data_IF_208232066113
#
_entry.id   IF_208232066113
#
_cell.length_a   1.000
_cell.length_b   1.000
_cell.length_c   1.000
_cell.angle_alpha   90.00
_cell.angle_beta   90.00
_cell.angle_gamma   90.00
#
_symmetry.space_group_name_H-M   'P 1'
#
loop_
_entity.id
_entity.type
_entity.pdbx_description
1 polymer ?
#
# COMPACT_ATOMS: atom_id res chain seq x y z
N UNK A 1 4.08 -5.04 -31.50
CA UNK A 1 2.93 -4.20 -31.91
C UNK A 1 2.71 -3.15 -31.56
N UNK A 2 3.32 -2.25 -32.79
CA UNK A 2 2.52 -1.19 -32.53
C UNK A 2 1.18 -0.96 -33.36
N UNK A 3 -0.08 -0.37 -33.62
CA UNK A 3 -0.91 -0.78 -34.56
C UNK A 3 -0.31 -0.79 -35.45
N UNK A 4 -0.96 -1.29 -36.44
CA UNK A 4 -0.72 -0.84 -37.73
C UNK A 4 -1.12 0.70 -37.98
N UNK A 5 -0.46 1.35 -39.42
CA UNK A 5 -0.61 2.75 -39.50
C UNK A 5 -2.19 2.57 -40.87
N UNK A 6 -2.57 2.80 -39.39
CA UNK A 6 -4.75 2.61 -39.79
C UNK A 6 -4.43 4.40 -39.80
N UNK A 7 -6.00 4.60 -40.60
CA UNK A 7 -6.07 6.11 -40.99
C UNK A 7 -6.19 6.94 -39.80
N UNK A 8 -5.91 8.18 -40.52
CA UNK A 8 -5.57 9.07 -38.57
C UNK A 8 -7.39 9.22 -38.57
N UNK A 9 -7.46 8.98 -37.08
CA UNK A 9 -8.49 8.87 -36.51
C UNK A 9 -8.78 10.70 -36.53
N UNK A 10 -9.99 10.86 -36.86
CA UNK A 10 -10.21 12.04 -37.39
C UNK A 10 -11.15 12.83 -36.39
N UNK A 11 -11.84 12.32 -35.77
CA UNK A 11 -12.70 12.66 -34.52
C UNK A 11 -12.40 12.58 -32.88
N UNK A 12 -12.82 12.98 -31.89
CA UNK A 12 -13.19 12.36 -30.62
C UNK A 12 -13.87 11.18 -30.45
N UNK A 13 -14.44 10.99 -31.00
CA UNK A 13 -15.59 10.00 -30.24
C UNK A 13 -14.44 8.64 -31.83
N UNK A 14 -14.28 8.76 -32.57
CA UNK A 14 -13.01 7.69 -32.88
C UNK A 14 -11.63 7.09 -31.88
N UNK A 15 -11.46 8.32 -31.08
CA UNK A 15 -10.23 8.28 -30.51
C UNK A 15 -10.45 7.70 -28.96
N UNK A 16 -12.13 7.99 -28.63
CA UNK A 16 -12.80 7.47 -27.97
C UNK A 16 -12.59 5.58 -27.96
N UNK A 17 -13.54 5.48 -29.36
CA UNK A 17 -13.82 4.20 -29.67
C UNK A 17 -12.28 3.53 -29.57
N UNK A 18 -11.25 3.58 -30.09
CA UNK A 18 -9.85 3.15 -30.51
C UNK A 18 -9.48 2.68 -29.25
N UNK A 19 -9.27 3.99 -28.00
CA UNK A 19 -8.89 3.53 -26.45
C UNK A 19 -9.48 2.37 -26.12
N UNK A 20 -11.08 2.49 -25.91
CA UNK A 20 -11.91 1.32 -25.55
C UNK A 20 -11.54 0.26 -26.15
N UNK A 21 -11.35 -0.05 -27.54
CA UNK A 21 -10.65 -1.33 -28.30
C UNK A 21 -9.91 -1.87 -27.63
N UNK A 22 -8.50 -1.06 -27.78
CA UNK A 22 -7.11 -1.31 -27.49
C UNK A 22 -7.17 -1.75 -26.05
N UNK A 23 -7.74 -0.66 -24.88
CA UNK A 23 -7.77 -1.47 -23.90
C UNK A 23 -9.02 -2.45 -23.15
N UNK A 24 -9.93 -3.09 -24.58
CA UNK A 24 -10.76 -4.41 -24.32
C UNK A 24 -9.40 -5.66 -24.67
N UNK A 25 -8.93 -5.04 -25.79
CA UNK A 25 -7.53 -6.38 -26.53
C UNK A 25 -6.74 -6.49 -25.23
N UNK A 26 -5.73 -5.45 -24.75
CA UNK A 26 -4.80 -5.41 -24.07
C UNK A 26 -5.46 -6.16 -22.72
N UNK A 27 -6.74 -5.96 -22.28
CA UNK A 27 -7.12 -6.66 -20.82
C UNK A 27 -7.03 -8.09 -21.18
N UNK A 28 -8.14 -8.46 -22.05
CA UNK A 28 -7.94 -10.20 -22.26
C UNK A 28 -6.73 -10.70 -22.31
N UNK A 29 -5.80 -10.02 -23.09
CA UNK A 29 -3.96 -10.75 -23.00
C UNK A 29 -3.66 -10.63 -22.02
N UNK A 30 -3.46 -10.05 -20.56
CA UNK A 30 -2.93 -9.62 -19.34
C UNK A 30 -2.99 -10.56 -18.64
N UNK A 31 -4.64 -10.84 -19.12
CA UNK A 31 -5.29 -12.28 -17.83
C UNK A 31 -4.74 -13.68 -18.75
N UNK A 32 -4.79 -13.86 -19.95
CA UNK A 32 -4.89 -15.04 -20.51
C UNK A 32 -3.37 -15.67 -21.04
N UNK A 33 -2.54 -15.02 -20.84
CA UNK A 33 -0.91 -14.73 -21.25
C UNK A 33 -0.65 -15.40 -19.92
N UNK A 34 0.18 -16.62 -20.33
CA UNK A 34 0.81 -17.34 -19.59
C UNK A 34 2.24 -17.72 -19.33
N UNK A 35 2.70 -17.14 -21.01
CA UNK A 35 4.41 -17.28 -20.80
C UNK A 35 4.84 -15.55 -20.71
N UNK A 36 5.75 -15.48 -20.23
CA UNK A 36 6.72 -14.24 -19.72
C UNK A 36 6.62 -13.44 -20.71
N UNK A 37 7.56 -13.90 -21.41
CA UNK A 37 7.76 -12.83 -23.18
C UNK A 37 6.71 -12.43 -23.77
N UNK A 38 5.30 -12.95 -23.88
CA UNK A 38 4.29 -12.83 -24.05
C UNK A 38 4.10 -11.79 -23.50
N UNK A 39 3.92 -11.53 -22.29
CA UNK A 39 3.23 -10.95 -20.95
C UNK A 39 4.40 -9.38 -21.09
N UNK A 40 5.59 -9.28 -21.27
CA UNK A 40 6.65 -8.39 -21.32
C UNK A 40 6.06 -7.63 -22.70
N UNK A 41 5.83 -8.18 -23.94
CA UNK A 41 5.35 -7.12 -25.12
C UNK A 41 3.95 -7.03 -24.54
N UNK A 42 2.78 -7.71 -23.84
CA UNK A 42 1.23 -6.84 -23.65
C UNK A 42 2.02 -5.58 -23.05
N UNK A 43 2.73 -5.42 -21.78
CA UNK A 43 3.32 -4.69 -20.85
C UNK A 43 3.76 -3.50 -21.90
N UNK A 44 4.82 -3.65 -22.62
CA UNK A 44 5.26 -2.51 -23.87
C UNK A 44 3.90 -2.05 -24.83
N UNK A 45 3.41 -2.67 -25.14
CA UNK A 45 1.79 -2.15 -24.98
C UNK A 45 1.10 -1.40 -24.72
N UNK A 46 0.90 -1.61 -23.47
CA UNK A 46 0.42 -0.86 -22.59
C UNK A 46 1.44 0.48 -22.15
N UNK A 47 2.47 0.54 -21.85
CA UNK A 47 2.91 1.51 -21.70
C UNK A 47 2.92 2.63 -23.33
N UNK A 48 3.27 2.14 -24.17
CA UNK A 48 2.76 2.95 -25.42
C UNK A 48 1.49 3.73 -25.74
N UNK A 49 0.11 2.53 -25.12
CA UNK A 49 -1.30 3.09 -24.47
C UNK A 49 -1.07 4.27 -24.10
N UNK A 50 -0.56 4.02 -22.93
CA UNK A 50 -0.30 4.95 -21.95
C UNK A 50 0.28 6.60 -22.34
N UNK A 51 1.44 6.83 -23.06
CA UNK A 51 2.02 7.59 -23.98
C UNK A 51 0.78 8.66 -24.68
N UNK A 52 0.02 7.44 -25.47
CA UNK A 52 -0.72 8.25 -26.36
C UNK A 52 -1.98 8.63 -25.61
N UNK A 53 -2.72 8.33 -24.70
CA UNK A 53 -3.90 8.92 -23.67
C UNK A 53 -3.33 10.27 -22.96
N UNK A 54 -2.38 10.00 -22.42
CA UNK A 54 -1.98 10.87 -21.55
C UNK A 54 -1.66 12.42 -22.33
N UNK A 55 -0.79 12.01 -24.14
CA UNK A 55 -0.87 12.70 -24.90
C UNK A 55 -1.88 13.71 -25.44
N UNK A 56 -3.25 12.85 -25.65
CA UNK A 56 -4.22 13.06 -26.04
C UNK A 56 -4.98 14.21 -25.13
N UNK A 57 -4.98 13.77 -23.65
CA UNK A 57 -5.68 14.64 -23.04
C UNK A 57 -4.50 15.71 -22.29
N UNK A 58 -3.35 15.62 -22.12
CA UNK A 58 -2.44 16.40 -22.12
C UNK A 58 -2.66 18.15 -23.15
N UNK A 59 -3.08 17.81 -24.06
CA UNK A 59 -3.74 18.43 -25.41
C UNK A 59 -4.78 19.34 -25.60
N UNK A 60 -5.56 18.22 -25.15
CA UNK A 60 -7.01 19.02 -25.12
C UNK A 60 -7.42 20.09 -24.21
N UNK A 61 -8.21 21.20 -24.91
CA UNK A 61 -8.08 22.38 -24.40
C UNK A 61 -9.63 22.16 -23.41
N UNK A 62 -10.62 21.27 -24.28
CA UNK A 62 -11.57 20.82 -23.35
C UNK A 62 -11.32 20.01 -22.36
N UNK A 63 -11.53 19.19 -21.03
CA UNK A 63 -11.18 18.20 -20.55
C UNK A 63 -11.62 17.15 -20.79
N UNK A 64 -10.83 16.14 -22.45
CA UNK A 64 -11.47 15.11 -23.04
C UNK A 64 -12.44 13.88 -22.29
N UNK A 65 -13.09 13.23 -22.55
CA UNK A 65 -14.09 12.20 -22.36
C UNK A 65 -13.93 11.81 -20.89
N UNK A 66 -13.83 12.25 -19.36
CA UNK A 66 -12.64 11.17 -18.88
C UNK A 66 -12.82 10.09 -18.49
N UNK A 67 -13.28 9.51 -19.34
CA UNK A 67 -13.90 8.03 -19.06
C UNK A 67 -12.73 7.41 -19.81
N UNK A 68 -11.43 8.27 -20.90
CA UNK A 68 -10.35 7.47 -21.46
C UNK A 68 -9.23 7.79 -20.38
N UNK A 69 -8.63 8.58 -19.79
CA UNK A 69 -8.00 8.34 -18.74
C UNK A 69 -8.29 7.22 -17.44
N UNK A 70 -9.59 7.00 -17.22
CA UNK A 70 -10.31 6.27 -16.51
C UNK A 70 -9.78 4.64 -17.03
N UNK A 71 -10.20 4.44 -18.46
CA UNK A 71 -10.01 3.14 -18.84
C UNK A 71 -8.43 2.63 -18.88
N UNK A 72 -7.38 3.74 -18.61
CA UNK A 72 -6.16 3.62 -18.93
C UNK A 72 -5.50 2.86 -17.61
N UNK A 73 -6.34 3.86 -16.31
CA UNK A 73 -5.86 3.49 -14.78
C UNK A 73 -6.53 2.13 -14.66
N UNK A 74 -7.92 1.37 -14.99
CA UNK A 74 -8.72 0.00 -15.14
C UNK A 74 -7.59 -0.58 -15.78
N UNK A 75 -6.89 -0.57 -16.88
CA UNK A 75 -6.17 -1.38 -17.46
C UNK A 75 -4.64 -1.30 -16.76
N UNK A 76 -4.01 -0.57 -16.23
CA UNK A 76 -3.19 -0.42 -15.52
C UNK A 76 -3.30 -1.10 -14.19
N UNK A 77 -4.32 -0.98 -13.02
CA UNK A 77 -5.11 -2.26 -12.23
C UNK A 77 -5.64 -3.08 -12.47
N UNK A 78 -5.31 -3.51 -13.70
CA UNK A 78 -5.95 -5.50 -14.24
C UNK A 78 -5.12 -5.33 -14.35
N UNK A 79 -3.36 -4.90 -14.92
CA UNK A 79 -2.25 -5.74 -15.58
C UNK A 79 -1.38 -6.34 -13.78
N UNK A 80 -1.83 -4.82 -12.57
CA UNK A 80 -1.20 -5.58 -11.55
C UNK A 80 -1.82 -6.28 -10.76
N UNK A 81 -3.48 -6.79 -10.96
CA UNK A 81 -3.81 -7.76 -10.43
C UNK A 81 -3.98 -9.23 -11.10
N UNK A 82 -3.44 -8.86 -12.34
CA UNK A 82 -3.69 -10.62 -13.38
C UNK A 82 -2.28 -11.12 -12.63
N UNK A 83 -1.37 -10.30 -11.63
CA UNK A 83 0.22 -11.09 -11.16
C UNK A 83 -0.77 -12.25 -10.35
N UNK A 84 -1.94 -12.67 -9.80
CA UNK A 84 -2.09 -13.44 -8.71
C UNK A 84 -1.84 -14.43 -8.97
N UNK A 85 -1.17 -15.58 -9.94
CA UNK A 85 -1.01 -16.55 -10.03
C UNK A 85 0.70 -17.19 -10.17
N UNK A 86 1.32 -16.00 -9.94
CA UNK A 86 2.83 -15.71 -10.53
C UNK A 86 3.81 -15.78 -9.39
N UNK A 87 4.52 -16.26 -9.04
CA UNK A 87 5.64 -16.08 -7.69
C UNK A 87 5.70 -14.65 -7.67
N UNK A 88 5.91 -14.44 -6.50
CA UNK A 88 6.31 -13.33 -6.04
C UNK A 88 7.34 -12.32 -6.82
N UNK A 89 8.94 -13.13 -7.12
CA UNK A 89 9.33 -11.93 -7.59
C UNK A 89 9.13 -11.54 -8.86
N UNK A 90 8.25 -12.19 -9.78
CA UNK A 90 7.48 -12.05 -11.24
C UNK A 90 6.54 -10.91 -11.24
N UNK A 91 5.42 -10.96 -9.84
CA UNK A 91 4.79 -9.95 -9.41
C UNK A 91 5.81 -8.28 -9.24
N UNK A 92 6.61 -8.76 -8.35
CA UNK A 92 7.41 -7.58 -7.57
C UNK A 92 7.35 -6.62 -8.87
N UNK A 93 8.33 -7.69 -10.01
CA UNK A 93 8.76 -6.82 -11.07
C UNK A 93 8.04 -6.66 -11.88
N UNK A 94 6.61 -7.10 -12.32
CA UNK A 94 5.78 -6.37 -13.06
C UNK A 94 5.25 -4.73 -12.45
N UNK A 95 4.83 -5.26 -10.84
CA UNK A 95 4.42 -3.50 -10.36
C UNK A 95 5.43 -2.70 -10.08
N UNK A 96 6.69 -2.85 -10.47
CA UNK A 96 8.09 -1.41 -10.09
C UNK A 96 7.70 -1.86 -11.63
N UNK A 97 7.61 -1.94 -13.07
CA UNK A 97 7.36 -1.45 -13.74
C UNK A 97 6.19 -0.66 -14.16
N UNK A 98 4.88 -1.28 -13.49
CA UNK A 98 3.76 -0.61 -13.56
C UNK A 98 4.29 0.84 -12.15
N UNK A 99 4.55 0.59 -11.80
CA UNK A 99 5.01 1.87 -10.61
C UNK A 99 5.84 2.88 -11.59
N UNK A 100 6.53 2.38 -12.30
CA UNK A 100 7.67 3.40 -13.36
C UNK A 100 6.41 3.97 -14.42
N UNK A 101 5.85 2.79 -14.46
CA UNK A 101 5.02 3.96 -15.89
C UNK A 101 3.81 5.24 -15.36
N UNK A 102 3.32 4.82 -14.54
CA UNK A 102 2.37 5.84 -13.36
C UNK A 102 3.51 7.15 -13.58
N UNK A 103 4.47 6.84 -12.55
CA UNK A 103 5.34 7.89 -12.19
C UNK A 103 5.81 8.67 -14.07
N UNK A 104 6.02 7.86 -14.85
CA UNK A 104 6.56 8.35 -16.25
C UNK A 104 5.38 8.79 -16.86
N UNK A 105 4.24 8.63 -17.00
CA UNK A 105 3.13 9.49 -17.09
C UNK A 105 3.12 10.89 -16.31
N UNK A 106 2.98 11.14 -15.84
CA UNK A 106 2.72 11.96 -14.25
C UNK A 106 3.71 13.19 -14.96
N UNK A 107 5.31 12.73 -15.16
CA UNK A 107 6.44 13.69 -15.79
C UNK A 107 5.70 13.85 -17.40
N UNK A 108 5.28 12.59 -18.25
CA UNK A 108 4.98 13.11 -19.46
C UNK A 108 3.98 14.40 -19.33
N UNK A 109 2.89 14.13 -18.57
CA UNK A 109 1.94 15.32 -18.19
C UNK A 109 2.82 16.39 -18.53
N UNK A 110 3.41 16.91 -17.70
CA UNK A 110 4.22 17.80 -17.24
C UNK A 110 4.87 18.76 -18.56
N UNK A 111 5.96 17.78 -18.74
CA UNK A 111 6.58 17.82 -20.00
C UNK A 111 5.65 18.12 -21.51
N UNK A 112 4.44 17.42 -21.41
CA UNK A 112 3.40 17.94 -22.47
C UNK A 112 2.92 19.38 -22.74
N UNK A 113 2.63 19.82 -21.15
CA UNK A 113 1.92 20.98 -20.98
C UNK A 113 2.96 21.75 -21.17
N UNK A 114 4.25 21.73 -20.67
CA UNK A 114 5.43 22.57 -21.00
C UNK A 114 5.82 22.92 -22.37
N UNK A 115 5.88 22.15 -23.38
CA UNK A 115 5.86 21.65 -25.03
C UNK A 115 4.52 22.26 -25.48
N UNK A 116 3.36 22.56 -24.78
CA UNK A 116 2.03 22.66 -25.70
C UNK A 116 1.38 23.50 -24.10
N UNK A 117 2.03 25.12 -24.45
CA UNK A 117 1.20 25.55 -23.17
C UNK A 117 -0.28 26.04 -23.83
N UNK A 118 -1.39 25.59 -22.68
CA UNK A 118 -2.91 25.54 -23.13
C UNK A 118 -2.47 27.19 -23.59
N UNK A 119 -3.24 27.80 -24.97
CA UNK A 119 -2.76 28.94 -25.26
C UNK A 119 -4.12 29.77 -24.80
N UNK A 120 -3.46 30.57 -24.50
CA UNK A 120 -4.40 32.04 -23.40
C UNK A 120 -4.95 32.54 -24.69
N UNK A 121 -5.72 31.94 -25.01
CA UNK A 121 -6.80 32.55 -26.00
C UNK A 121 -8.45 33.11 -24.94
N UNK A 122 -8.15 33.26 -23.80
CA UNK A 122 -8.92 33.48 -22.91
C UNK A 122 -8.45 34.74 -21.94
N UNK A 123 -9.02 36.32 -21.87
CA UNK A 123 -8.24 36.74 -20.86
C UNK A 123 -8.80 36.73 -19.48
N UNK A 124 -9.57 35.23 -19.24
CA UNK A 124 -9.75 35.01 -18.22
C UNK A 124 -8.69 34.13 -17.73
N UNK A 125 -8.36 34.56 -16.23
CA UNK A 125 -7.00 34.10 -15.67
C UNK A 125 -6.80 32.56 -16.02
N UNK A 126 -5.95 32.09 -15.89
CA UNK A 126 -5.29 30.71 -16.59
C UNK A 126 -6.33 29.60 -15.99
N UNK A 127 -7.25 28.83 -16.75
CA UNK A 127 -8.00 28.05 -15.64
C UNK A 127 -6.45 26.82 -15.43
N UNK A 128 -6.70 27.20 -13.55
CA UNK A 128 -5.69 26.39 -13.10
C UNK A 128 -5.64 24.66 -13.44
N UNK A 129 -4.94 24.37 -14.78
CA UNK A 129 -4.67 23.23 -15.08
C UNK A 129 -4.92 22.06 -14.08
N UNK A 130 -5.74 21.16 -13.91
CA UNK A 130 -5.82 19.89 -13.20
C UNK A 130 -4.85 19.66 -13.07
N UNK A 131 -4.30 19.16 -11.89
CA UNK A 131 -2.92 18.74 -11.92
C UNK A 131 -2.64 17.45 -11.86
N UNK A 132 -1.57 16.40 -12.56
CA UNK A 132 -1.89 14.82 -12.91
C UNK A 132 -2.62 14.19 -12.02
N UNK A 133 -2.60 14.60 -10.24
CA UNK A 133 -3.41 14.21 -9.50
C UNK A 133 -4.86 14.33 -9.93
N UNK A 134 -5.52 14.95 -10.55
CA UNK A 134 -6.69 15.31 -11.07
C UNK A 134 -7.57 14.44 -12.27
N UNK A 135 -6.37 13.69 -12.83
CA UNK A 135 -6.99 12.35 -13.51
C UNK A 135 -7.23 11.32 -12.78
N UNK A 136 -7.51 11.81 -11.74
CA UNK A 136 -8.10 10.29 -10.94
C UNK A 136 -7.48 9.08 -10.31
N UNK A 137 -6.35 8.99 -10.59
CA UNK A 137 -5.91 8.01 -10.50
C UNK A 137 -5.67 7.29 -8.58
N UNK A 138 -4.94 8.26 -7.61
CA UNK A 138 -5.59 7.54 -6.37
C UNK A 138 -6.92 7.33 -5.80
N UNK A 139 -7.61 8.70 -6.45
CA UNK A 139 -8.65 8.16 -6.30
C UNK A 139 -9.52 6.83 -6.45
N UNK A 140 -8.88 6.57 -7.88
CA UNK A 140 -9.33 5.13 -8.52
C UNK A 140 -9.26 4.28 -7.95
N UNK A 141 -7.95 4.09 -7.37
CA UNK A 141 -6.78 3.02 -6.74
C UNK A 141 -7.55 3.11 -5.32
N UNK A 142 -7.96 3.80 -4.45
CA UNK A 142 -8.99 3.54 -3.62
C UNK A 142 -10.23 2.88 -3.83
N UNK A 143 -10.98 3.36 -4.49
CA UNK A 143 -12.22 2.91 -4.65
C UNK A 143 -12.27 1.58 -5.15
N UNK A 144 -11.00 0.78 -6.23
CA UNK A 144 -10.82 -0.54 -6.36
C UNK A 144 -10.84 -0.93 -4.99
N UNK A 145 -10.01 -0.59 -3.77
CA UNK A 145 -9.42 -1.52 -3.09
C UNK A 145 -10.55 -1.44 -2.37
N UNK A 146 -11.50 -0.26 -1.87
CA UNK A 146 -12.51 -0.37 -1.04
C UNK A 146 -13.42 -1.12 -1.15
N UNK A 147 -13.67 -1.19 -2.92
CA UNK A 147 -15.00 -2.10 -3.55
C UNK A 147 -14.37 -4.03 -3.41
N UNK A 148 -13.07 -4.00 -3.44
CA UNK A 148 -12.83 -5.57 -3.17
C UNK A 148 -12.51 -5.12 -1.56
N UNK A 149 -12.78 -4.83 -0.60
CA UNK A 149 -13.08 -4.91 1.18
C UNK A 149 -14.62 -4.67 1.11
N UNK A 150 -15.22 -4.16 0.66
CA UNK A 150 -16.38 -3.66 0.93
C UNK A 150 -17.71 -4.60 0.43
N UNK A 151 -16.96 -5.75 0.07
CA UNK A 151 -18.18 -6.77 -0.57
C UNK A 151 -17.91 -8.00 -0.05
N UNK A 152 -19.56 -9.11 0.39
CA UNK A 152 -20.03 -10.39 0.65
C UNK A 152 -18.81 -10.95 -0.42
N UNK A 153 -18.22 -10.63 -0.95
CA UNK A 153 -17.65 -11.30 -2.21
C UNK A 153 -16.32 -11.87 -2.23
N UNK A 154 -15.26 -11.22 -0.69
CA UNK A 154 -13.76 -11.95 -0.66
C UNK A 154 -14.82 -13.53 0.08
N UNK A 155 -15.26 -14.04 -1.07
CA UNK A 155 -15.99 -15.38 -0.79
C UNK A 155 -15.08 -16.69 -1.32
N UNK A 156 -14.02 -16.01 -2.57
CA UNK A 156 -12.88 -16.90 -2.65
C UNK A 156 -11.73 -16.65 -2.40
N UNK A 157 -10.78 -17.53 -2.43
CA UNK A 157 -9.34 -17.31 -2.17
C UNK A 157 -9.02 -16.31 -3.59
N UNK A 158 -9.26 -16.63 -4.72
CA UNK A 158 -8.74 -16.12 -5.88
C UNK A 158 -8.89 -14.61 -5.67
N UNK A 159 -10.09 -13.85 -5.24
CA UNK A 159 -10.32 -12.61 -5.36
C UNK A 159 -9.17 -12.24 -4.15
N UNK A 160 -8.79 -12.92 -2.82
CA UNK A 160 -8.33 -12.48 -1.69
C UNK A 160 -6.87 -12.34 -2.36
N UNK A 161 -6.56 -13.17 -3.48
CA UNK A 161 -4.77 -12.93 -4.24
C UNK A 161 -5.29 -11.72 -4.70
N UNK A 162 -6.01 -11.55 -5.58
CA UNK A 162 -6.33 -10.27 -6.30
C UNK A 162 -6.27 -9.26 -5.85
N UNK A 163 -7.02 -8.74 -4.43
CA UNK A 163 -6.61 -7.82 -3.51
C UNK A 163 -5.46 -7.62 -2.53
N UNK A 164 -4.60 -8.84 -3.00
CA UNK A 164 -3.22 -8.93 -2.27
C UNK A 164 -2.08 -8.40 -3.38
N UNK A 165 -2.45 -8.45 -4.78
CA UNK A 165 -1.71 -8.32 -5.91
C UNK A 165 -2.13 -6.24 -5.92
N UNK A 166 -3.20 -6.30 -6.26
CA UNK A 166 -3.58 -4.57 -5.90
C UNK A 166 -3.15 -3.97 -4.58
N UNK A 167 -3.21 -4.43 -3.59
CA UNK A 167 -2.38 -4.02 -2.27
C UNK A 167 -0.84 -3.47 -2.58
N UNK A 168 -0.18 -4.93 -3.37
CA UNK A 168 0.84 -4.30 -3.07
C UNK A 168 1.45 -3.39 -4.00
N UNK A 169 0.77 -3.73 -5.30
CA UNK A 169 1.29 -2.41 -6.71
C UNK A 169 0.96 -1.34 -5.73
N UNK A 170 -0.41 -1.00 -5.09
CA UNK A 170 -0.86 -0.08 -4.57
C UNK A 170 0.56 0.60 -3.67
N UNK A 171 0.86 -0.10 -2.55
CA UNK A 171 1.82 0.45 -1.60
C UNK A 171 3.13 0.98 -2.03
N UNK A 172 3.57 -0.22 -3.30
CA UNK A 172 4.58 0.92 -4.37
C UNK A 172 4.71 2.12 -4.44
N UNK A 173 3.17 2.47 -5.02
CA UNK A 173 2.57 3.61 -5.45
C UNK A 173 3.12 4.66 -4.73
N UNK A 174 2.29 4.42 -3.07
CA UNK A 174 2.44 4.98 -1.78
C UNK A 174 3.55 5.32 -1.88
N UNK A 175 4.02 4.29 -1.72
CA UNK A 175 6.08 4.54 -1.35
C UNK A 175 6.56 5.34 -1.88
N UNK A 176 6.55 5.64 -3.37
CA UNK A 176 6.90 6.38 -4.29
C UNK A 176 6.01 8.01 -4.14
N UNK A 177 5.65 7.82 -3.28
CA UNK A 177 4.49 9.39 -2.79
C UNK A 177 3.59 10.06 -4.17
N UNK A 178 3.11 8.64 -5.09
CA UNK A 178 1.94 8.87 -5.66
C UNK A 178 0.84 8.76 -5.08
N UNK A 179 -0.20 9.94 -5.22
CA UNK A 179 -1.93 10.33 -4.39
C UNK A 179 -1.76 9.68 -3.37
N UNK A 180 -0.88 10.89 -2.17
CA UNK A 180 -0.55 9.93 -1.32
C UNK A 180 -1.41 9.82 -0.22
N UNK A 181 -2.01 11.10 -0.37
CA UNK A 181 -3.82 11.19 0.39
C UNK A 181 -4.68 10.09 -0.05
N UNK A 182 -5.11 9.94 -1.16
CA UNK A 182 -6.11 8.45 -1.08
C UNK A 182 -5.58 7.27 -1.19
N UNK A 183 -4.28 7.09 -1.33
CA UNK A 183 -3.75 5.72 -1.00
C UNK A 183 -3.03 5.27 0.15
N UNK A 184 -3.11 6.39 0.89
CA UNK A 184 -2.83 6.86 2.18
C UNK A 184 -4.05 5.90 3.06
N UNK A 185 -5.09 6.60 2.66
CA UNK A 185 -6.81 6.31 3.25
C UNK A 185 -6.35 4.72 2.90
N UNK A 186 -6.18 4.55 1.51
CA UNK A 186 -6.47 2.55 1.36
C UNK A 186 -5.55 1.97 2.13
N UNK A 187 -5.09 2.35 2.21
CA UNK A 187 -3.61 1.44 3.52
C UNK A 187 -4.40 1.49 4.81
N UNK A 188 -4.61 2.41 5.18
CA UNK A 188 -5.19 2.93 6.78
C UNK A 188 -6.56 1.81 6.66
N UNK A 189 -7.52 2.08 5.64
CA UNK A 189 -8.68 1.19 6.08
C UNK A 189 -8.13 -0.25 5.80
N UNK A 190 -7.36 -0.76 5.01
CA UNK A 190 -7.01 -2.34 5.09
C UNK A 190 -6.63 -2.56 6.50
N UNK A 191 -5.11 -1.71 6.68
CA UNK A 191 -4.65 -1.89 8.13
C UNK A 191 -5.66 -2.25 8.99
N UNK A 192 -6.84 -1.20 9.37
CA UNK A 192 -7.82 -1.62 10.43
C UNK A 192 -8.94 -2.42 10.41
N UNK A 193 -9.27 -2.41 9.07
CA UNK A 193 -9.95 -3.83 9.20
C UNK A 193 -9.32 -5.10 9.28
N UNK A 194 -8.08 -5.38 9.00
CA UNK A 194 -7.16 -6.37 8.46
C UNK A 194 -6.83 -6.84 10.66
N UNK A 195 -5.93 -6.09 10.81
CA UNK A 195 -5.20 -6.04 12.04
C UNK A 195 -5.61 -5.37 13.54
N UNK A 196 -6.71 -4.46 13.61
CA UNK A 196 -7.66 -3.83 14.65
C UNK A 196 -8.64 -4.75 15.08
N UNK A 197 -9.15 -4.99 14.66
CA UNK A 197 -10.01 -6.12 14.57
C UNK A 197 -9.90 -7.30 15.38
N UNK A 198 -8.80 -8.05 15.38
CA UNK A 198 -8.32 -9.17 15.81
C UNK A 198 -8.38 -9.05 17.12
N UNK A 199 -9.05 -10.48 17.67
CA UNK A 199 -9.66 -10.66 19.15
C UNK A 199 -8.30 -11.22 19.86
N UNK A 200 -7.34 -10.61 20.70
CA UNK A 200 -6.14 -10.47 20.94
C UNK A 200 -6.52 -11.37 22.51
N UNK A 201 -6.68 -12.83 22.03
CA UNK A 201 -6.99 -13.78 23.31
C UNK A 201 -6.13 -14.20 24.12
N UNK A 202 -5.36 -13.53 25.51
CA UNK A 202 -4.07 -13.79 25.81
C UNK A 202 -4.50 -14.37 26.95
N UNK A 203 -3.48 -15.59 27.96
CA UNK A 203 -2.48 -15.46 27.20
C UNK A 203 -2.16 -16.68 26.58
N UNK A 204 -1.72 -17.09 25.77
CA UNK A 204 -1.27 -18.73 25.05
C UNK A 204 -1.89 -19.57 23.52
N UNK A 205 -3.14 -18.78 23.61
CA UNK A 205 -4.51 -19.92 22.60
C UNK A 205 -4.60 -18.67 21.08
N UNK A 206 -3.86 -19.43 20.44
CA UNK A 206 -3.89 -19.16 18.66
C UNK A 206 -5.07 -17.65 18.12
N UNK A 207 -4.13 -16.77 17.93
CA UNK A 207 -5.45 -15.86 17.34
C UNK A 207 -6.31 -16.52 16.55
N UNK A 208 -7.91 -16.10 17.08
CA UNK A 208 -8.86 -16.57 16.04
C UNK A 208 -9.39 -15.83 15.09
N UNK A 209 -8.71 -16.09 13.85
CA UNK A 209 -8.38 -15.02 12.42
C UNK A 209 -10.00 -15.63 11.89
N UNK A 210 -10.75 -14.69 11.93
CA UNK A 210 -11.98 -14.67 11.03
C UNK A 210 -11.79 -14.75 9.76
N UNK A 211 -12.52 -15.77 8.98
CA UNK A 211 -12.51 -15.93 7.69
C UNK A 211 -12.08 -14.65 6.66
N UNK A 212 -13.21 -13.82 7.34
CA UNK A 212 -13.04 -11.97 6.47
C UNK A 212 -11.48 -11.88 6.69
N UNK A 213 -10.87 -11.92 7.67
CA UNK A 213 -9.17 -10.97 7.89
C UNK A 213 -8.43 -12.44 7.90
N UNK A 214 -8.66 -13.60 7.26
CA UNK A 214 -7.63 -14.37 6.51
C UNK A 214 -7.84 -14.02 5.46
N UNK A 215 -8.50 -13.26 5.23
CA UNK A 215 -8.32 -13.07 2.77
C UNK A 215 -8.17 -11.50 2.97
N UNK A 216 -8.29 -10.74 4.14
CA UNK A 216 -7.62 -9.07 4.37
C UNK A 216 -6.14 -9.11 4.53
N UNK A 217 -5.81 -10.20 5.28
CA UNK A 217 -4.74 -9.91 6.10
C UNK A 217 -3.35 -10.01 5.29
N UNK A 218 -3.51 -10.96 3.95
CA UNK A 218 -2.06 -11.01 2.56
C UNK A 218 -1.93 -9.49 1.96
N UNK A 219 -3.00 -8.72 2.26
CA UNK A 219 -2.98 -7.10 1.34
C UNK A 219 -3.00 -6.46 2.27
N UNK A 220 -3.05 -6.44 3.52
CA UNK A 220 -2.09 -5.87 5.03
C UNK A 220 -1.25 -5.98 5.00
N UNK A 221 -0.50 -7.10 5.17
CA UNK A 221 1.09 -7.26 4.84
C UNK A 221 1.63 -7.18 3.95
N UNK A 222 1.00 -7.15 2.80
CA UNK A 222 1.79 -6.54 1.28
C UNK A 222 1.87 -4.86 1.87
N UNK A 223 1.08 -4.23 2.27
CA UNK A 223 0.89 -2.94 2.97
C UNK A 223 2.46 -2.63 3.33
N UNK A 224 2.23 -3.58 4.47
CA UNK A 224 3.66 -3.43 5.16
C UNK A 224 4.79 -3.72 4.60
N UNK A 225 4.52 -4.43 4.04
CA UNK A 225 6.27 -4.83 3.09
C UNK A 225 6.82 -3.66 1.94
N UNK A 226 5.91 -3.09 1.28
CA UNK A 226 5.98 -2.54 0.25
C UNK A 226 6.24 -0.77 0.30
N UNK A 227 5.35 -0.28 1.74
CA UNK A 227 5.04 0.98 2.32
C UNK A 227 5.41 1.46 3.78
N UNK A 228 6.39 0.69 4.70
CA UNK A 228 6.89 0.76 5.85
C UNK A 228 7.01 2.11 5.89
N UNK A 229 8.63 2.64 5.17
CA UNK A 229 8.82 4.13 5.74
C UNK A 229 7.75 4.54 5.25
N UNK A 230 7.22 5.23 4.39
CA UNK A 230 6.55 5.80 4.44
C UNK A 230 5.01 6.03 5.28
N UNK A 231 4.41 4.80 6.05
CA UNK A 231 3.64 4.47 7.01
C UNK A 231 4.00 5.10 8.37
N UNK A 232 5.73 4.60 8.46
CA UNK A 232 6.18 5.28 9.46
C UNK A 232 6.62 6.91 9.57
N UNK A 233 7.05 7.26 8.55
CA UNK A 233 6.97 8.70 8.20
C UNK A 233 5.97 9.39 8.46
N UNK A 234 4.74 9.02 8.25
CA UNK A 234 3.26 9.59 8.33
C UNK A 234 2.99 9.79 9.45
N UNK A 235 3.27 8.27 10.30
CA UNK A 235 2.95 7.81 11.79
C UNK A 235 3.78 8.94 12.60
N UNK A 236 4.96 9.98 12.41
CA UNK A 236 6.20 10.43 12.68
C UNK A 236 5.87 12.10 12.87
N UNK A 237 5.61 12.67 11.66
CA UNK A 237 5.13 13.86 11.28
C UNK A 237 3.98 13.87 11.89
N UNK A 238 2.83 13.33 12.47
CA UNK A 238 2.29 14.06 13.16
C UNK A 238 0.67 14.66 12.32
N UNK A 239 0.98 14.63 10.60
CA UNK A 239 0.83 15.92 9.35
C UNK A 239 -1.13 15.58 8.90
N UNK A 240 -1.29 14.10 9.68
CA UNK A 240 -2.38 13.26 9.16
C UNK A 240 -3.18 13.12 10.79
N UNK A 241 -2.88 13.58 11.63
CA UNK A 241 -3.21 13.41 12.97
C UNK A 241 -4.10 15.11 13.43
N UNK A 242 -3.27 16.05 13.05
CA UNK A 242 -3.42 17.66 13.09
C UNK A 242 -4.40 18.58 12.00
N UNK A 243 -5.24 18.45 11.70
CA UNK A 243 -5.99 19.67 10.29
C UNK A 243 -6.88 18.99 9.85
N UNK A 244 -7.47 19.18 8.88
CA UNK A 244 -8.16 19.47 7.54
C UNK A 244 -7.63 17.79 6.73
N UNK A 245 -6.30 17.27 7.23
CA UNK A 245 -5.85 16.03 7.01
C UNK A 245 -7.13 14.78 7.78
N UNK A 246 -6.85 14.86 9.02
CA UNK A 246 -7.31 14.06 9.90
C UNK A 246 -9.23 13.93 10.12
N UNK A 247 -9.39 15.43 9.62
CA UNK A 247 -11.09 15.24 9.67
C UNK A 247 -11.20 14.43 8.18
N UNK A 248 -10.65 14.20 7.41
CA UNK A 248 -10.64 13.33 6.28
C UNK A 248 -10.49 12.10 6.52
N UNK A 249 -9.77 11.42 7.37
CA UNK A 249 -9.56 9.94 8.02
C UNK A 249 -10.84 9.81 8.80
N UNK A 250 -10.94 10.62 9.47
CA UNK A 250 -11.98 10.30 10.86
C UNK A 250 -13.84 10.10 9.88
N UNK A 251 -13.99 11.12 9.13
CA UNK A 251 -15.18 10.83 8.23
C UNK A 251 -15.43 9.81 7.13
N UNK A 252 -13.95 9.09 6.67
CA UNK A 252 -14.14 8.20 6.13
C UNK A 252 -13.98 6.74 6.31
N UNK A 253 -14.40 6.75 7.94
CA UNK A 253 -14.65 5.66 8.61
C UNK A 253 -15.50 4.68 8.15
N UNK A 254 -15.41 3.88 7.01
CA UNK A 254 -16.34 3.67 6.25
C UNK A 254 -17.75 2.75 7.18
N UNK A 255 -18.86 2.91 6.60
CA UNK A 255 -19.84 2.31 7.34
C UNK A 255 -20.31 1.39 6.72
N UNK A 256 -19.47 0.80 6.23
CA UNK A 256 -19.18 -0.32 5.76
C UNK A 256 -19.70 -0.91 7.19
N UNK A 257 -21.06 -2.28 6.67
CA UNK A 257 -22.37 -2.59 7.56
C UNK A 257 -21.17 -3.60 8.47
N UNK A 258 -19.89 -4.13 8.57
CA UNK A 258 -19.44 -4.63 9.13
C UNK A 258 -18.78 -3.91 10.71
N UNK A 259 -19.38 -2.45 10.69
CA UNK A 259 -19.14 -1.66 11.59
C UNK A 259 -19.70 -1.77 12.79
N UNK A 260 -21.06 -2.69 12.92
CA UNK A 260 -21.58 -2.40 14.08
C UNK A 260 -21.57 -3.64 15.05
N UNK A 261 -20.48 -4.87 14.96
CA UNK A 261 -20.49 -6.25 15.24
C UNK A 261 -19.06 -6.60 16.54
N UNK A 262 -18.38 -5.42 16.49
CA UNK A 262 -17.18 -6.10 17.17
C UNK A 262 -16.82 -5.39 18.30
N UNK A 263 -16.71 -5.27 18.95
CA UNK A 263 -15.99 -4.78 20.33
C UNK A 263 -14.26 -4.83 20.14
N UNK A 264 -14.07 -3.58 19.83
CA UNK A 264 -12.92 -3.22 19.76
C UNK A 264 -11.98 -3.66 20.98
N UNK A 265 -11.08 -4.03 20.95
CA UNK A 265 -10.26 -4.06 22.55
C UNK A 265 -10.27 -3.50 23.31
N UNK A 266 -10.21 -3.52 24.63
CA UNK A 266 -10.41 -2.35 25.46
C UNK A 266 -9.33 -1.60 25.56
N UNK A 267 -9.34 -0.03 25.25
CA UNK A 267 -8.40 0.89 25.31
C UNK A 267 -7.91 1.13 23.74
N UNK A 268 -8.44 0.67 22.78
CA UNK A 268 -8.29 1.35 21.03
C UNK A 268 -9.48 2.11 20.50
N UNK A 269 -10.49 1.99 20.86
CA UNK A 269 -11.23 3.07 20.67
C UNK A 269 -11.01 4.83 20.41
N UNK A 270 -9.79 5.02 21.57
CA UNK A 270 -9.16 6.39 21.95
C UNK A 270 -8.06 6.45 21.11
N UNK A 271 -7.57 5.44 20.10
CA UNK A 271 -6.56 6.07 19.16
C UNK A 271 -7.02 7.21 18.26
N UNK A 272 -6.16 8.15 18.51
CA UNK A 272 -6.27 9.07 17.18
C UNK A 272 -6.67 9.19 16.19
N UNK A 273 -7.13 9.29 14.75
CA UNK A 273 -7.48 9.13 13.44
C UNK A 273 -5.87 9.34 12.98
N UNK A 274 -5.71 8.68 11.67
CA UNK A 274 -4.98 8.93 11.00
C UNK A 274 -3.51 7.87 11.06
N UNK A 275 -2.58 8.34 10.30
CA UNK A 275 -1.86 7.71 11.34
C UNK A 275 -1.06 8.11 12.48
N UNK A 276 -0.52 7.18 13.25
CA UNK A 276 0.47 7.71 13.90
C UNK A 276 1.10 6.82 14.68
N UNK A 277 2.01 6.99 15.89
CA UNK A 277 3.03 6.03 16.36
C UNK A 277 2.40 5.01 17.59
N UNK A 278 1.51 5.66 17.62
CA UNK A 278 0.37 4.41 18.90
C UNK A 278 -0.17 3.31 17.54
N UNK A 279 -0.26 3.35 16.80
CA UNK A 279 -0.90 2.56 15.83
C UNK A 279 -0.54 2.21 14.89
N UNK A 280 0.98 2.48 15.02
CA UNK A 280 2.08 1.61 14.50
C UNK A 280 2.32 0.88 15.29
N UNK A 281 2.75 0.90 16.33
CA UNK A 281 3.18 0.06 17.46
C UNK A 281 2.34 -1.06 17.87
N UNK A 282 0.92 -0.43 17.70
CA UNK A 282 -0.12 -1.38 17.91
C UNK A 282 0.26 -2.84 16.58
N UNK A 283 0.13 -2.57 15.77
CA UNK A 283 0.11 -2.92 14.26
C UNK A 283 1.29 -3.93 14.57
N UNK A 284 2.94 -3.33 14.54
CA UNK A 284 3.56 -4.47 15.06
C UNK A 284 3.51 -5.42 15.64
N UNK A 285 2.57 -5.06 16.78
CA UNK A 285 2.84 -6.26 17.80
C UNK A 285 1.53 -7.29 17.04
N UNK A 286 0.52 -6.73 16.60
CA UNK A 286 -0.55 -7.30 15.88
C UNK A 286 0.52 -8.76 15.33
N UNK A 287 1.16 -7.84 13.85
CA UNK A 287 1.72 -8.72 13.00
C UNK A 287 3.17 -9.29 13.84
N UNK A 288 3.43 -9.13 15.01
CA UNK A 288 4.77 -10.52 16.11
C UNK A 288 3.57 -11.06 15.71
N UNK A 289 2.20 -10.93 16.49
CA UNK A 289 1.40 -12.38 17.01
C UNK A 289 1.20 -13.16 16.05
N UNK A 290 0.91 -12.54 14.60
CA UNK A 290 0.48 -12.89 13.35
C UNK A 290 1.97 -13.94 12.93
N UNK A 291 2.95 -13.82 13.33
CA UNK A 291 4.07 -14.55 13.32
C UNK A 291 4.39 -15.82 13.84
N UNK A 292 3.64 -16.10 14.84
CA UNK A 292 3.74 -17.13 15.72
C UNK A 292 2.21 -17.68 15.46
N UNK A 293 1.68 -17.72 14.29
CA UNK A 293 0.39 -18.80 13.98
C UNK A 293 0.72 -20.05 13.81
N UNK A 294 0.00 -20.82 14.35
CA UNK A 294 0.27 -22.24 14.03
C UNK A 294 -0.14 -22.31 12.19
N UNK A 295 -1.12 -22.09 12.07
CA UNK A 295 -0.86 -21.61 10.68
C UNK A 295 0.35 -21.67 9.72
N UNK A 296 1.51 -22.00 8.95
CA UNK A 296 2.13 -22.37 8.60
C UNK A 296 2.24 -20.62 7.40
N UNK A 297 1.69 -20.51 6.54
CA UNK A 297 1.81 -19.67 5.48
C UNK A 297 1.25 -18.05 6.39
N UNK A 298 0.32 -17.51 6.94
CA UNK A 298 0.38 -16.76 8.17
C UNK A 298 1.75 -16.30 8.84
N UNK A 299 1.85 -17.51 9.45
CA UNK A 299 3.42 -17.16 10.31
C UNK A 299 4.66 -17.17 9.45
N UNK A 300 4.85 -17.59 8.06
CA UNK A 300 5.71 -16.85 6.96
C UNK A 300 5.42 -15.39 6.80
N UNK A 301 4.31 -14.75 6.62
CA UNK A 301 4.25 -13.40 6.19
C UNK A 301 3.52 -12.90 7.23
N UNK A 302 3.36 -13.07 8.33
CA UNK A 302 3.41 -12.35 9.56
C UNK A 302 5.02 -11.83 9.96
N UNK A 303 6.33 -13.16 10.02
CA UNK A 303 7.72 -12.68 10.43
C UNK A 303 8.08 -11.99 8.85
N UNK A 304 7.77 -11.94 7.85
CA UNK A 304 8.35 -11.24 6.78
C UNK A 304 7.64 -9.80 7.21
N UNK A 305 7.07 -9.75 7.31
CA UNK A 305 5.89 -8.06 7.73
C UNK A 305 6.38 -7.54 9.26
N UNK A 306 6.87 -8.58 10.13
CA UNK A 306 7.62 -8.11 11.63
C UNK A 306 8.89 -7.66 11.09
N UNK A 307 9.61 -8.37 10.28
CA UNK A 307 10.87 -8.13 9.89
C UNK A 307 10.99 -6.51 9.42
N UNK A 308 9.99 -6.33 8.49
CA UNK A 308 10.05 -4.92 7.70
C UNK A 308 9.72 -3.78 8.68
N UNK A 309 8.57 -3.77 9.77
CA UNK A 309 8.09 -2.97 10.91
C UNK A 309 9.60 -3.03 11.86
N UNK A 310 10.07 -3.80 12.31
CA UNK A 310 11.10 -3.38 13.55
C UNK A 310 12.15 -2.96 12.86
N UNK A 311 12.47 -3.57 12.07
CA UNK A 311 13.84 -2.28 11.16
C UNK A 311 13.54 -0.98 10.88
N UNK A 312 12.61 -0.55 10.71
CA UNK A 312 11.88 0.66 9.87
C UNK A 312 12.30 1.83 10.11
N UNK A 313 12.17 2.32 11.50
CA UNK A 313 12.33 3.67 12.32
C UNK A 313 14.36 3.55 12.39
N UNK A 314 14.88 2.50 12.62
CA UNK A 314 16.37 2.66 13.01
C UNK A 314 16.66 2.87 10.94
N UNK A 315 16.20 2.18 9.72
CA UNK A 315 16.70 2.24 9.18
C UNK A 315 16.04 3.86 8.56
N UNK A 316 15.18 4.85 8.81
CA UNK A 316 15.12 5.98 8.62
C UNK A 316 15.95 6.98 9.72
N UNK A 317 16.54 6.47 10.72
CA UNK A 317 16.74 7.56 11.66
C UNK A 317 15.91 7.90 12.61
N UNK A 318 14.52 7.24 12.81
CA UNK A 318 13.58 7.32 13.97
C UNK A 318 13.60 6.79 15.24
N UNK A 319 13.84 7.06 16.58
CA UNK A 319 13.54 6.64 17.50
C UNK A 319 12.34 6.07 17.82
N UNK A 320 12.00 5.04 17.21
CA UNK A 320 10.74 4.02 17.44
C UNK A 320 10.68 3.25 18.73
N UNK A 321 9.92 3.08 19.43
CA UNK A 321 9.95 2.60 20.69
C UNK A 321 9.91 1.14 20.71
N UNK A 322 11.04 0.41 21.07
CA UNK A 322 11.05 -1.23 21.26
C UNK A 322 12.44 -1.19 20.03
N UNK A 323 12.58 -0.48 19.40
CA UNK A 323 13.62 -1.22 18.13
C UNK A 323 14.78 -1.63 18.55
N UNK A 324 15.43 -0.72 19.32
CA UNK A 324 17.07 -0.26 19.89
C UNK A 324 17.00 -1.53 20.67
N UNK A 325 15.92 -1.61 22.01
CA UNK A 325 16.28 -2.88 22.91
C UNK A 325 16.03 -4.04 21.91
N UNK A 326 15.18 -4.28 20.99
CA UNK A 326 15.41 -5.52 19.76
C UNK A 326 16.50 -5.73 19.41
N UNK A 327 17.33 -4.64 18.48
CA UNK A 327 18.79 -4.44 17.89
C UNK A 327 19.88 -4.94 19.41
N UNK A 328 19.73 -4.24 20.61
CA UNK A 328 20.33 -4.81 21.49
C UNK A 328 20.09 -6.59 21.81
N UNK A 329 19.47 -6.72 21.70
CA UNK A 329 18.75 -8.47 22.43
C UNK A 329 19.32 -9.18 21.24
N UNK A 330 19.28 -8.87 19.40
CA UNK A 330 19.72 -9.33 19.17
C UNK A 330 21.36 -9.38 18.66
N UNK A 331 21.99 -8.36 19.04
CA UNK A 331 23.38 -8.58 19.10
C UNK A 331 24.01 -9.46 19.86
N UNK A 332 23.76 -8.98 21.48
CA UNK A 332 23.55 -9.82 22.20
C UNK A 332 23.87 -11.25 22.37
N UNK A 333 22.42 -12.20 21.56
CA UNK A 333 22.61 -13.32 20.70
C UNK A 333 23.43 -14.04 20.27
N UNK A 334 23.93 -12.95 19.12
CA UNK A 334 24.57 -12.89 18.01
C UNK A 334 25.55 -13.28 18.68
N UNK A 335 26.30 -12.25 19.57
CA UNK A 335 27.64 -13.04 20.79
C UNK A 335 27.82 -13.82 21.13
N UNK A 336 26.76 -14.19 21.81
CA UNK A 336 26.39 -15.60 22.51
C UNK A 336 26.69 -16.25 21.88
N UNK A 337 26.00 -16.80 20.46
CA UNK A 337 26.03 -17.56 19.46
C UNK A 337 27.70 -17.88 19.09
N UNK A 338 28.23 -16.71 18.96
CA UNK A 338 29.99 -16.20 18.75
C UNK A 338 31.02 -16.94 19.64
N UNK A 339 30.49 -16.35 20.98
CA UNK A 339 31.35 -17.53 21.74
C UNK A 339 31.05 -18.76 22.44
N UNK A 340 29.91 -19.53 21.96
CA UNK A 340 29.26 -20.97 21.93
C UNK A 340 30.04 -21.63 21.06
N UNK A 341 29.72 -21.25 19.73
CA UNK A 341 30.55 -21.95 18.59
C UNK A 341 31.61 -22.30 18.61
N UNK A 342 32.07 -23.63 18.77
CA UNK A 342 33.22 -24.11 17.99
C UNK A 342 33.76 -23.41 16.72
N UNK A 343 35.00 -23.64 16.67
CA UNK A 343 35.42 -22.90 14.99
C UNK A 343 34.88 -23.70 13.91
N UNK A 344 34.07 -24.82 14.42
CA UNK A 344 33.41 -25.86 12.95
C UNK A 344 32.48 -26.32 13.09
N UNK A 345 31.87 -25.53 14.32
CA UNK A 345 30.13 -25.70 14.39
C UNK A 345 29.23 -24.72 13.50
N UNK A 346 27.92 -25.18 12.59
CA UNK A 346 27.41 -24.14 11.99
C UNK A 346 26.83 -22.97 12.78
N UNK A 347 27.00 -22.09 11.85
CA UNK A 347 26.07 -20.61 11.94
C UNK A 347 24.93 -20.30 11.80
N UNK A 348 24.47 -19.90 12.94
CA UNK A 348 23.37 -18.94 13.25
C UNK A 348 22.65 -18.84 11.58
N UNK A 349 22.07 -19.23 10.75
CA UNK A 349 21.80 -18.69 9.68
C UNK A 349 21.28 -17.75 8.73
N UNK A 350 20.35 -17.21 9.78
CA UNK A 350 19.21 -16.09 9.57
C UNK A 350 18.83 -15.22 11.28
N UNK A 351 19.07 -14.17 10.92
CA UNK A 351 17.85 -13.75 12.11
C UNK A 351 16.07 -14.05 12.50
N UNK A 352 16.46 -14.69 11.32
CA UNK A 352 14.84 -15.55 11.84
C UNK A 352 14.41 -16.73 12.57
N UNK A 353 16.27 -17.39 12.89
CA UNK A 353 16.32 -18.67 13.70
C UNK A 353 16.44 -17.90 15.42
N UNK A 354 15.95 -17.05 15.71
CA UNK A 354 16.74 -16.19 17.08
C UNK A 354 14.53 -15.80 17.75
N UNK A 355 14.45 -17.09 18.41
CA UNK A 355 13.45 -17.42 19.24
C UNK A 355 13.29 -16.12 20.38
N UNK A 356 13.17 -15.21 20.10
CA UNK A 356 13.00 -14.02 21.22
C UNK A 356 11.73 -14.13 21.44
N UNK A 357 11.32 -13.80 23.51
CA UNK A 357 9.96 -13.64 23.50
C UNK A 357 9.81 -12.51 23.93
N UNK A 358 8.69 -12.01 22.83
CA UNK A 358 8.69 -10.43 22.67
C UNK A 358 7.50 -9.81 23.08
N UNK A 359 6.86 -10.10 24.35
CA UNK A 359 5.82 -9.80 25.11
C UNK A 359 5.96 -8.32 25.75
N UNK A 360 7.65 -7.89 25.56
CA UNK A 360 7.50 -6.19 26.26
C UNK A 360 7.40 -5.33 24.90
N UNK A 361 6.90 -5.66 23.61
CA UNK A 361 7.57 -4.87 22.62
C UNK A 361 6.27 -3.58 23.02
N UNK A 362 5.20 -3.83 23.50
CA UNK A 362 4.80 -2.79 23.94
C UNK A 362 3.18 -2.15 24.52
N UNK A 363 2.73 -3.41 25.37
CA UNK A 363 1.68 -2.76 26.26
C UNK A 363 2.41 -1.52 27.48
N UNK A 364 3.32 -1.46 27.89
CA UNK A 364 3.60 -0.66 29.02
C UNK A 364 4.11 1.15 28.19
N UNK A 365 4.75 0.15 27.37
CA UNK A 365 5.20 1.84 26.39
C UNK A 365 4.06 2.67 25.68
N UNK A 366 2.86 1.53 25.37
CA UNK A 366 2.02 2.45 24.32
C UNK A 366 1.67 3.41 25.72
N UNK A 367 1.34 2.82 26.86
CA UNK A 367 0.30 3.75 27.81
C UNK A 367 1.41 4.83 28.28
N UNK A 368 3.12 4.40 28.26
CA UNK A 368 3.73 5.51 28.58
C UNK A 368 3.77 6.83 27.68
N UNK A 369 3.75 6.08 26.13
CA UNK A 369 3.52 7.54 24.99
C UNK A 369 2.47 8.04 25.55
N UNK A 370 0.96 7.48 25.47
CA UNK A 370 -0.18 8.05 25.63
C UNK A 370 -0.42 9.13 26.63
N UNK A 371 0.57 8.39 27.66
CA UNK A 371 -0.09 9.73 29.33
C UNK A 371 0.82 11.01 29.33
N UNK A 372 1.86 11.03 27.80
CA UNK A 372 2.98 12.00 27.87
C UNK A 372 4.29 11.75 28.49
N UNK A 373 5.48 12.45 28.66
CA UNK A 373 6.21 12.22 29.75
C UNK A 373 5.78 12.61 31.19
N UNK A 374 5.89 12.18 32.00
CA UNK A 374 5.50 12.66 33.42
C UNK A 374 5.96 14.36 33.67
N UNK A 375 4.93 14.85 34.04
CA UNK A 375 5.39 16.18 34.39
C UNK A 375 6.32 16.14 35.67
N UNK A 376 7.75 16.74 34.63
CA UNK A 376 8.76 17.02 36.06
C UNK A 376 8.02 18.48 36.38
N UNK A 377 7.22 17.81 38.01
CA UNK A 377 6.69 19.47 38.63
C UNK A 377 8.30 20.20 39.09
N UNK A 378 9.11 20.90 38.43
CA UNK A 378 10.47 21.76 38.05
C UNK A 378 9.68 22.71 39.40
N UNK A 379 9.79 22.08 40.80
CA UNK A 379 10.17 23.18 41.39
C UNK A 379 10.89 24.53 41.15
N UNK A 380 9.81 25.67 41.26
CA UNK A 380 10.66 26.52 41.65
C UNK A 380 11.36 26.83 43.06
N UNK A 381 12.65 26.83 42.69
CA UNK A 381 13.34 27.48 44.08
C UNK A 381 13.99 28.54 43.64
#
# INVERSE_FOLDING_TARGET
MWPPSGPLVSTPEDISQYITDTRTVLSKKLFATKDFEEFWRVLESVKVFSIYVIKVVSLQTDPGNPDDIFRLWELIMSAAMSQFNRPDWIMDRTHDYLVNLVLWTREFDVQCRVVNPPTLFSNVAPPLYPNWDAYGFGYRMRRFIEYGMSNQRISSHLEGQKLRCLAAFSAKCFAHGLCPIDLGMAAMMNLKLALERLELNMPQSAVNITTTQKMLLPSALAWIQHSQHRMLSLSMDCTFSTGAGAEIFESYSPDIGLAKTTKTVDGFADLPPGFNVARWIHWRQVVYILAQNPDPDIAIQGRKAWIHMINCGREMGYDVPGEEFYFGMIQKSMEEARRATKPDSVWVKSMSDINADFYWAGIDQILLYLRGPPKTRRGID
#
